data_IF_175641516062
#
_entry.id   IF_175641516062
#
_cell.length_a   1.000
_cell.length_b   1.000
_cell.length_c   1.000
_cell.angle_alpha   90.00
_cell.angle_beta   90.00
_cell.angle_gamma   90.00
#
_symmetry.space_group_name_H-M   'P 1'
#
loop_
_entity.id
_entity.type
_entity.pdbx_description
1 polymer ?
#
# COMPACT_ATOMS: atom_id res chain seq x y z
N UNK A 1 11.61 -19.00 5.90
CA UNK A 1 10.86 -18.03 6.27
C UNK A 1 9.77 -19.17 6.95
N UNK A 2 9.77 -18.86 8.37
CA UNK A 2 8.21 -19.86 8.54
C UNK A 2 6.66 -19.53 7.97
N UNK A 3 5.88 -20.36 8.47
CA UNK A 3 4.39 -20.35 8.19
C UNK A 3 3.70 -19.22 9.01
N UNK A 4 4.31 -18.89 10.23
CA UNK A 4 3.58 -18.17 11.05
C UNK A 4 3.93 -16.90 10.29
N UNK A 5 5.42 -16.72 9.68
CA UNK A 5 5.53 -15.43 9.11
C UNK A 5 4.31 -15.14 7.73
N UNK A 6 3.84 -16.19 7.59
CA UNK A 6 2.62 -15.72 5.64
C UNK A 6 1.59 -15.74 6.38
N UNK A 7 1.18 -15.99 7.32
CA UNK A 7 0.09 -15.73 8.52
C UNK A 7 -0.11 -14.20 8.68
N UNK A 8 1.06 -13.65 8.58
CA UNK A 8 0.91 -12.02 9.25
C UNK A 8 0.64 -11.26 8.75
N UNK A 9 0.37 -11.60 6.76
CA UNK A 9 0.31 -10.33 6.06
C UNK A 9 -0.51 -11.19 4.91
N UNK A 10 -1.25 -10.18 4.18
CA UNK A 10 -2.19 -10.14 2.89
C UNK A 10 -1.64 -9.63 1.96
N UNK A 11 -1.28 -9.99 0.44
CA UNK A 11 -1.02 -9.19 -0.13
C UNK A 11 -2.09 -8.77 -1.28
N UNK A 12 -2.52 -7.56 -1.35
CA UNK A 12 -3.59 -7.05 -2.11
C UNK A 12 -3.07 -6.33 -3.70
N UNK A 13 -3.15 -7.14 -4.51
CA UNK A 13 -2.20 -6.10 -5.93
C UNK A 13 -3.43 -5.15 -6.35
N UNK A 14 -3.19 -3.38 -6.35
CA UNK A 14 -3.89 -2.71 -6.57
C UNK A 14 -3.39 -2.13 -8.14
N UNK A 15 -2.74 -2.84 -9.27
CA UNK A 15 -2.49 -3.02 -10.31
C UNK A 15 -2.09 -4.18 -11.54
N UNK A 16 -2.18 -4.02 -12.43
CA UNK A 16 -2.20 -5.18 -13.10
C UNK A 16 -0.94 -5.81 -13.39
N UNK A 17 -0.90 -7.45 -12.92
CA UNK A 17 0.82 -7.98 -12.90
C UNK A 17 1.41 -8.08 -14.20
N UNK A 18 2.40 -7.47 -14.36
CA UNK A 18 3.48 -7.89 -15.07
C UNK A 18 3.53 -6.17 -16.19
N UNK A 19 2.25 -5.31 -15.77
CA UNK A 19 2.63 -3.87 -16.47
C UNK A 19 4.00 -3.35 -15.96
N UNK A 20 4.49 -3.41 -17.09
CA UNK A 20 6.36 -2.74 -16.81
C UNK A 20 5.67 -1.15 -15.62
N UNK A 21 6.48 -0.39 -14.78
CA UNK A 21 6.51 0.61 -14.63
C UNK A 21 7.43 1.60 -15.55
N UNK A 22 7.01 2.56 -15.88
CA UNK A 22 7.64 3.34 -16.81
C UNK A 22 7.93 5.37 -16.10
N UNK A 23 8.59 5.45 -16.53
CA UNK A 23 9.45 6.64 -15.90
C UNK A 23 10.35 6.99 -14.72
N UNK A 24 11.16 8.12 -14.60
CA UNK A 24 12.34 8.50 -14.15
C UNK A 24 12.78 7.73 -12.75
N UNK A 25 11.77 7.28 -12.32
CA UNK A 25 11.89 6.37 -10.45
C UNK A 25 11.67 5.07 -11.34
N UNK A 26 11.97 4.62 -12.17
CA UNK A 26 11.48 3.19 -12.58
C UNK A 26 13.15 2.62 -11.87
N UNK A 27 13.06 1.81 -10.93
CA UNK A 27 13.67 0.72 -10.23
C UNK A 27 13.91 0.96 -8.68
N UNK A 28 13.03 2.00 -8.61
CA UNK A 28 12.75 2.33 -7.15
C UNK A 28 12.12 1.92 -6.24
N UNK A 29 12.11 1.15 -4.95
CA UNK A 29 11.30 0.20 -4.14
C UNK A 29 11.05 1.43 -3.06
N UNK A 30 9.95 1.60 -2.80
CA UNK A 30 9.36 2.24 -1.84
C UNK A 30 8.44 1.66 -0.63
N UNK A 31 8.47 1.67 0.78
CA UNK A 31 8.00 0.99 1.12
C UNK A 31 7.14 2.59 1.87
N UNK A 32 5.57 2.35 1.78
CA UNK A 32 4.62 3.19 2.76
C UNK A 32 4.70 3.12 3.97
N UNK A 33 4.69 3.36 5.20
CA UNK A 33 4.21 3.51 6.17
C UNK A 33 3.29 4.18 6.77
N UNK A 34 3.14 5.70 6.02
CA UNK A 34 2.20 6.67 5.84
C UNK A 34 0.59 6.03 6.49
N UNK A 35 -0.47 7.15 6.91
CA UNK A 35 -1.61 6.75 6.73
C UNK A 35 -2.84 8.47 6.54
N UNK A 36 -3.55 8.28 6.07
CA UNK A 36 -4.47 9.27 5.36
C UNK A 36 -3.96 10.31 4.47
N UNK A 37 -3.07 11.06 4.53
CA UNK A 37 -3.11 12.12 3.45
C UNK A 37 -1.44 11.74 2.92
N UNK A 38 -0.70 12.80 4.24
CA UNK A 38 0.84 13.07 3.88
C UNK A 38 1.93 11.54 2.81
N UNK A 39 2.00 11.07 4.15
CA UNK A 39 2.83 9.56 3.33
C UNK A 39 1.88 8.91 2.14
N UNK A 40 0.60 8.45 2.27
CA UNK A 40 -0.41 7.74 0.73
C UNK A 40 0.26 9.32 -0.40
N UNK A 41 -0.37 11.01 0.29
CA UNK A 41 -0.03 11.33 -1.12
C UNK A 41 1.29 11.33 -1.17
N UNK A 42 2.55 10.91 -1.12
CA UNK A 42 3.57 11.42 -1.27
C UNK A 42 4.37 10.03 -1.89
N UNK A 43 3.67 9.00 -1.57
CA UNK A 43 4.05 7.96 -1.87
C UNK A 43 3.32 7.60 -3.17
N UNK A 44 2.14 7.67 -3.43
CA UNK A 44 1.39 8.13 -4.84
C UNK A 44 2.43 8.56 -6.22
N UNK A 45 2.95 10.19 -5.27
CA UNK A 45 3.67 10.94 -6.29
C UNK A 45 5.32 10.43 -6.78
N UNK A 46 5.28 9.53 -5.62
CA UNK A 46 6.79 8.61 -6.75
C UNK A 46 6.16 7.66 -7.52
N UNK A 47 5.11 6.68 -7.10
CA UNK A 47 4.28 5.67 -8.03
C UNK A 47 4.26 6.26 -9.33
N UNK A 48 3.71 7.63 -9.35
CA UNK A 48 3.16 8.01 -10.34
C UNK A 48 4.00 8.27 -11.44
N UNK A 49 5.31 8.34 -10.84
CA UNK A 49 6.55 8.61 -11.76
C UNK A 49 7.36 7.26 -11.95
N UNK A 50 7.00 6.04 -11.58
CA UNK A 50 7.40 4.81 -12.08
C UNK A 50 8.15 4.26 -10.53
N UNK A 51 7.94 4.78 -9.34
CA UNK A 51 8.71 4.34 -8.45
C UNK A 51 7.57 2.53 -8.06
N UNK A 52 8.28 1.18 -7.53
CA UNK A 52 7.44 0.38 -7.18
C UNK A 52 7.22 0.81 -5.36
N UNK A 53 5.92 0.92 -5.34
CA UNK A 53 5.48 0.98 -3.81
C UNK A 53 4.60 0.20 -3.31
N UNK A 54 4.97 -0.23 -2.04
CA UNK A 54 4.72 -1.13 -1.58
C UNK A 54 3.83 -0.35 -0.15
N UNK A 55 2.75 -0.61 0.07
CA UNK A 55 1.95 0.13 1.25
C UNK A 55 2.06 -0.70 2.51
N UNK A 56 2.59 -0.57 3.41
CA UNK A 56 2.21 -1.65 4.76
C UNK A 56 0.48 -1.24 5.13
N UNK A 57 -0.20 -1.99 5.87
CA UNK A 57 -1.49 -1.08 6.23
C UNK A 57 -1.88 -2.30 7.43
N UNK A 58 -2.54 -2.04 8.53
CA UNK A 58 -2.71 -2.65 9.83
C UNK A 58 -4.07 -3.77 9.11
N UNK A 59 -3.81 -4.84 9.64
CA UNK A 59 -4.67 -5.77 9.29
C UNK A 59 -6.39 -5.48 9.48
N UNK A 60 -7.60 -6.27 8.99
CA UNK A 60 -8.72 -6.17 9.18
C UNK A 60 -9.12 -4.45 7.83
N UNK A 61 -8.88 -3.06 9.31
CA UNK A 61 -9.48 -2.08 8.59
C UNK A 61 -8.38 -1.52 7.47
N UNK A 62 -7.65 -1.58 7.56
CA UNK A 62 -6.66 -1.39 6.80
C UNK A 62 -6.36 0.09 7.13
N UNK A 63 -5.98 1.25 6.40
CA UNK A 63 -5.48 2.48 6.26
C UNK A 63 -6.98 3.29 6.64
N UNK A 64 -6.89 4.11 7.68
CA UNK A 64 -8.16 4.99 7.71
C UNK A 64 -8.23 5.60 6.18
N UNK A 65 -7.67 6.04 5.76
CA UNK A 65 -8.49 6.40 4.17
C UNK A 65 -9.38 5.67 3.50
N UNK A 66 -9.22 4.97 3.64
CA UNK A 66 -10.05 3.74 3.13
C UNK A 66 -11.65 3.94 2.87
N UNK A 67 -11.75 4.84 4.45
CA UNK A 67 -13.23 4.88 4.61
C UNK A 67 -13.38 6.18 4.83
N UNK A 68 -12.72 7.25 4.57
CA UNK A 68 -12.50 8.45 4.69
C UNK A 68 -13.60 9.70 3.67
N UNK A 69 -14.21 10.35 4.19
CA UNK A 69 -14.60 11.88 3.75
C UNK A 69 -16.04 11.06 2.66
N UNK A 70 -15.96 11.18 1.53
CA UNK A 70 -16.75 10.87 0.49
C UNK A 70 -16.46 9.38 -0.31
N UNK A 71 -17.67 8.36 0.29
CA UNK A 71 -17.91 7.31 0.07
C UNK A 71 -18.47 7.48 -1.14
N UNK A 72 -18.21 6.63 -2.07
CA UNK A 72 -18.60 5.88 -3.10
C UNK A 72 -18.50 4.60 -3.57
N UNK A 73 -20.07 3.74 -3.52
CA UNK A 73 -19.78 2.27 -3.19
C UNK A 73 -19.05 1.77 -2.04
N UNK A 74 -19.43 2.52 -0.93
CA UNK A 74 -18.63 1.93 0.22
C UNK A 74 -16.86 2.26 0.43
N UNK A 75 -16.32 2.45 -0.55
CA UNK A 75 -15.15 3.13 -0.56
C UNK A 75 -14.62 4.98 -1.35
N UNK A 76 -14.16 4.98 -0.02
CA UNK A 76 -13.52 6.21 -0.18
C UNK A 76 -13.08 7.15 -1.76
N UNK A 77 -13.59 8.07 -1.69
CA UNK A 77 -12.75 8.49 -2.78
C UNK A 77 -11.48 9.00 -3.16
N UNK A 78 -10.95 9.67 -1.94
CA UNK A 78 -9.69 10.11 -1.53
C UNK A 78 -8.69 8.59 -1.58
N UNK A 79 -9.37 7.27 -1.29
CA UNK A 79 -8.98 6.06 -1.15
C UNK A 79 -8.07 5.89 -2.91
N UNK A 80 -9.54 6.25 -3.55
CA UNK A 80 -9.39 5.57 -5.21
C UNK A 80 -8.11 6.35 -6.05
N UNK A 81 -8.13 7.70 -5.49
CA UNK A 81 -7.40 8.34 -5.88
C UNK A 81 -5.33 7.97 -5.30
N UNK A 82 -5.14 8.19 -4.10
CA UNK A 82 -4.62 7.96 -3.21
C UNK A 82 -3.68 6.80 -3.43
N UNK A 83 -4.46 5.51 -3.66
CA UNK A 83 -3.62 4.29 -3.61
C UNK A 83 -3.41 3.90 -5.09
N UNK A 84 -3.63 4.50 -5.70
CA UNK A 84 -3.13 4.30 -7.11
C UNK A 84 -1.46 4.04 -7.43
N UNK A 85 -1.34 3.26 -8.06
CA UNK A 85 0.03 2.80 -8.45
C UNK A 85 0.41 1.89 -7.71
N UNK A 86 0.05 1.37 -6.38
CA UNK A 86 0.28 1.31 -5.38
C UNK A 86 0.07 -0.67 -4.87
N UNK A 87 0.84 -1.52 -4.71
CA UNK A 87 0.48 -2.77 -4.10
C UNK A 87 0.30 -2.42 -1.92
N UNK A 88 -0.31 -2.90 -1.56
CA UNK A 88 -0.64 -3.14 -0.50
C UNK A 88 -0.41 -4.42 0.33
N UNK A 89 0.44 -4.05 1.50
CA UNK A 89 0.39 -5.83 2.24
C UNK A 89 -0.72 -5.14 4.02
N UNK A 90 -0.96 -6.34 3.70
CA UNK A 90 -1.68 -6.16 5.42
C UNK A 90 -0.77 -7.09 6.31
N UNK A 91 -0.70 -6.10 7.39
CA UNK A 91 1.02 -6.41 8.19
C UNK A 91 0.90 -5.31 9.53
N UNK A 92 0.50 -6.99 10.69
CA UNK A 92 0.65 -6.37 12.17
C UNK A 92 2.11 -5.86 12.18
N UNK A 93 2.48 -4.43 12.47
CA UNK A 93 4.06 -4.12 12.82
C UNK A 93 4.18 -4.14 14.32
N UNK A 94 3.19 -5.05 15.13
CA UNK A 94 3.02 -5.26 16.63
C UNK A 94 3.76 -6.63 16.44
N UNK A 95 3.37 -7.71 15.88
CA UNK A 95 3.68 -8.80 15.95
C UNK A 95 5.15 -9.22 15.54
N UNK A 96 6.17 -9.71 16.52
CA UNK A 96 7.58 -9.67 16.27
C UNK A 96 7.74 -10.20 14.60
N UNK A 97 6.87 -11.65 14.54
CA UNK A 97 7.07 -11.99 12.93
C UNK A 97 7.38 -10.93 11.64
N UNK A 98 6.14 -10.30 12.16
CA UNK A 98 5.53 -9.58 10.83
C UNK A 98 6.76 -7.98 10.38
N UNK A 99 7.48 -8.17 11.65
CA UNK A 99 8.90 -7.31 11.83
C UNK A 99 9.55 -7.96 11.29
N UNK A 100 10.35 -9.25 11.17
CA UNK A 100 10.93 -9.82 10.61
C UNK A 100 10.82 -9.96 8.95
N UNK A 101 9.98 -9.16 8.61
CA UNK A 101 9.66 -9.50 6.95
C UNK A 101 10.17 -8.20 6.69
#
# INVERSE_FOLDING_TARGET
MSEARFRSFIVIGMQPKNTPKLGPLQGLKVIELGQLIAGPFAAKTLADFGAEVIKIEPPGAGDPLRKWRLLKDGTSVWWQVQSRNKRSVALDLKDPAAQDI
#
